data_IF_567200650453
#
_entry.id   IF_567200650453
#
_cell.length_a   1.000
_cell.length_b   1.000
_cell.length_c   1.000
_cell.angle_alpha   90.00
_cell.angle_beta   90.00
_cell.angle_gamma   90.00
#
_symmetry.space_group_name_H-M   'P 1'
#
loop_
_entity.id
_entity.type
_entity.pdbx_description
1 polymer ?
#
# COMPACT_ATOMS: atom_id res chain seq x y z
N UNK A 1 13.76 -13.77 5.62
CA UNK A 1 12.52 -14.26 5.47
C UNK A 1 11.78 -12.86 5.96
N UNK A 2 10.84 -12.31 5.42
CA UNK A 2 9.47 -11.28 6.28
C UNK A 2 9.50 -11.65 7.64
N UNK A 3 9.31 -10.32 8.55
CA UNK A 3 9.01 -10.14 9.78
C UNK A 3 7.23 -9.74 9.82
N UNK A 4 6.55 -10.50 10.97
CA UNK A 4 5.09 -10.45 11.01
C UNK A 4 4.94 -10.31 12.07
N UNK A 5 4.47 -9.26 12.66
CA UNK A 5 3.90 -8.74 14.00
C UNK A 5 2.76 -7.96 14.47
N UNK A 6 1.56 -8.61 15.63
CA UNK A 6 0.56 -8.24 16.16
C UNK A 6 -0.19 -8.36 14.54
N UNK A 7 0.04 -8.59 14.08
CA UNK A 7 -0.87 -8.85 12.54
C UNK A 7 -1.85 -10.43 12.15
N UNK A 8 -2.18 -10.28 11.23
CA UNK A 8 -3.62 -11.35 10.74
C UNK A 8 -3.05 -11.83 9.08
N UNK A 9 -2.58 -12.81 8.84
CA UNK A 9 -2.58 -13.65 7.39
C UNK A 9 -3.53 -14.74 7.30
N UNK A 10 -4.18 -14.29 6.12
CA UNK A 10 -5.27 -15.42 5.68
C UNK A 10 -4.96 -15.56 4.36
N UNK A 11 -5.18 -17.22 3.38
CA UNK A 11 -4.85 -17.23 2.74
C UNK A 11 -3.44 -17.46 2.19
N UNK A 12 -3.60 -17.50 1.03
CA UNK A 12 -2.50 -17.11 -0.19
C UNK A 12 -1.33 -15.74 0.25
N UNK A 13 -0.34 -16.09 1.38
CA UNK A 13 0.36 -14.26 1.36
C UNK A 13 1.58 -14.94 1.30
N UNK A 14 2.22 -14.39 0.65
CA UNK A 14 4.10 -14.11 0.46
C UNK A 14 4.57 -12.94 0.69
N UNK A 15 5.28 -13.35 1.87
CA UNK A 15 6.15 -12.33 2.49
C UNK A 15 7.96 -12.03 2.38
N UNK A 16 8.12 -11.64 1.53
CA UNK A 16 9.57 -11.57 1.11
C UNK A 16 10.61 -11.25 2.28
N UNK A 17 11.93 -11.19 2.25
CA UNK A 17 12.51 -11.02 2.86
C UNK A 17 12.90 -9.50 3.46
N UNK A 18 13.54 -9.05 4.60
CA UNK A 18 13.10 -7.89 5.15
C UNK A 18 12.17 -6.95 5.25
N UNK A 19 10.80 -7.45 4.53
CA UNK A 19 9.47 -7.09 4.61
C UNK A 19 8.80 -6.94 6.02
N UNK A 20 8.45 -6.45 6.56
CA UNK A 20 7.59 -6.17 7.70
C UNK A 20 6.26 -5.70 7.68
N UNK A 21 5.58 -6.74 8.52
CA UNK A 21 3.93 -6.17 8.57
C UNK A 21 3.51 -6.67 9.88
N UNK A 22 3.59 -5.07 10.64
CA UNK A 22 2.86 -5.03 11.86
C UNK A 22 1.70 -4.30 12.13
N UNK A 23 0.77 -5.29 13.06
CA UNK A 23 -0.27 -4.67 13.41
C UNK A 23 -1.45 -4.16 12.31
N UNK A 24 -1.46 -4.95 11.27
CA UNK A 24 -1.92 -5.17 10.19
C UNK A 24 -3.11 -6.31 9.95
N UNK A 25 -3.62 -6.34 8.51
CA UNK A 25 -4.63 -7.12 7.82
C UNK A 25 -4.20 -7.80 6.45
N UNK A 26 -4.22 -9.12 6.38
CA UNK A 26 -3.15 -9.63 4.86
C UNK A 26 -4.48 -10.26 4.58
N UNK A 27 -5.12 -10.30 3.41
CA UNK A 27 -5.82 -11.20 2.68
C UNK A 27 -5.59 -11.52 1.39
N UNK A 28 -5.20 -12.85 1.45
CA UNK A 28 -4.33 -13.10 0.00
C UNK A 28 -5.95 -14.14 -0.75
N UNK A 29 -5.30 -13.75 -2.40
CA UNK A 29 -3.64 -13.92 -3.09
C UNK A 29 -3.32 -12.62 -2.57
N UNK A 30 -1.84 -12.36 -2.28
CA UNK A 30 -1.25 -11.29 -1.77
C UNK A 30 0.20 -11.20 -1.92
N UNK A 31 1.19 -10.37 -2.46
CA UNK A 31 2.10 -10.48 -2.49
C UNK A 31 3.09 -9.27 -1.20
N UNK A 32 4.30 -9.60 -0.56
CA UNK A 32 4.74 -8.91 0.17
C UNK A 32 6.45 -8.84 -0.16
N UNK A 33 6.66 -7.68 -1.22
CA UNK A 33 7.97 -7.52 -1.66
C UNK A 33 9.46 -7.12 -0.68
N UNK A 34 10.13 -7.30 -1.03
CA UNK A 34 11.06 -7.18 -0.06
C UNK A 34 11.60 -5.98 0.41
N UNK A 35 11.49 -5.74 1.99
CA UNK A 35 11.82 -4.74 2.30
C UNK A 35 10.61 -3.94 2.68
N UNK A 36 9.64 -4.01 2.07
CA UNK A 36 7.95 -3.35 1.88
C UNK A 36 7.82 -3.44 3.24
N UNK A 37 6.82 -2.21 3.53
CA UNK A 37 6.20 -1.86 5.04
C UNK A 37 4.75 -1.94 4.93
N UNK A 38 4.22 -3.12 5.68
CA UNK A 38 2.88 -2.59 5.59
C UNK A 38 2.38 -2.77 7.14
N UNK A 39 1.76 -1.55 7.57
CA UNK A 39 1.84 -0.80 9.23
C UNK A 39 0.24 -0.29 9.40
N UNK A 40 -0.49 -0.81 10.12
CA UNK A 40 -1.56 -0.27 10.53
C UNK A 40 -2.95 -0.40 9.44
N UNK A 41 -2.51 -1.73 8.60
CA UNK A 41 -2.69 -1.28 7.70
C UNK A 41 -3.76 -2.54 6.90
N UNK A 42 -4.87 -2.39 6.01
CA UNK A 42 -5.60 -3.70 5.20
C UNK A 42 -4.77 -3.88 3.99
N UNK A 43 -4.51 -5.28 3.71
CA UNK A 43 -4.05 -5.31 2.05
C UNK A 43 -4.70 -6.52 2.36
N UNK A 44 -6.28 -6.34 0.74
CA UNK A 44 -6.83 -7.27 0.47
C UNK A 44 -6.49 -8.06 -0.57
N UNK A 45 -7.20 -9.21 -0.91
CA UNK A 45 -6.91 -10.03 -2.30
C UNK A 45 -6.17 -9.24 -3.75
N UNK A 46 -5.71 -10.12 -4.14
CA UNK A 46 -5.07 -9.66 -5.50
C UNK A 46 -4.17 -8.25 -5.40
N UNK A 47 -3.66 -8.21 -4.53
CA UNK A 47 -2.66 -7.26 -3.97
C UNK A 47 -1.19 -7.13 -4.25
N UNK A 48 -0.23 -6.74 -4.73
CA UNK A 48 1.24 -6.85 -4.57
C UNK A 48 1.70 -5.79 -4.33
N UNK A 49 2.76 -5.70 -3.34
CA UNK A 49 3.77 -4.43 -2.84
C UNK A 49 4.72 -5.17 -3.31
N UNK A 50 5.64 -4.12 -4.47
CA UNK A 50 6.80 -4.60 -4.91
C UNK A 50 8.13 -3.70 -3.47
N UNK A 51 9.31 -4.00 -3.80
CA UNK A 51 10.17 -3.84 -3.09
C UNK A 51 10.49 -2.60 -2.53
N UNK A 52 10.46 -2.20 -1.38
CA UNK A 52 10.27 -1.42 -0.71
C UNK A 52 9.26 -0.17 -0.46
N UNK A 53 7.75 -0.98 -1.04
CA UNK A 53 7.02 0.06 -1.17
C UNK A 53 6.06 -0.01 0.41
N UNK A 54 5.20 0.69 0.76
CA UNK A 54 5.18 1.56 2.07
C UNK A 54 3.33 1.24 1.76
N UNK A 55 2.62 0.59 3.03
CA UNK A 55 1.31 0.38 2.96
C UNK A 55 1.05 0.95 4.41
N UNK A 56 0.77 2.28 4.65
CA UNK A 56 0.36 3.10 6.19
C UNK A 56 -0.15 3.65 6.51
N UNK A 57 -1.49 2.97 7.69
CA UNK A 57 -2.58 3.53 8.27
C UNK A 57 -3.58 3.53 6.76
N UNK A 58 -3.48 2.66 6.27
CA UNK A 58 -4.51 2.65 4.53
C UNK A 58 -5.01 1.25 4.39
N UNK A 59 -5.89 1.12 3.33
CA UNK A 59 -6.38 0.02 3.06
C UNK A 59 -6.25 0.08 1.38
N UNK A 60 -5.74 -1.30 1.05
CA UNK A 60 -5.66 -1.24 -0.70
C UNK A 60 -5.86 -2.64 -0.77
N UNK A 61 -7.07 -2.98 -1.92
CA UNK A 61 -6.79 -4.62 -2.76
C UNK A 61 -7.07 -4.02 -4.31
N UNK A 62 -7.32 -5.12 -5.02
CA UNK A 62 -7.40 -5.50 -6.34
C UNK A 62 -6.16 -4.83 -7.21
N UNK A 63 -4.93 -4.20 -6.30
CA UNK A 63 -3.69 -3.23 -6.83
C UNK A 63 -2.64 -3.87 -7.03
N UNK A 64 -1.75 -3.04 -8.00
CA UNK A 64 -0.23 -3.23 -7.74
C UNK A 64 0.51 -1.98 -7.27
N UNK A 65 1.36 -2.24 -6.42
CA UNK A 65 2.01 -0.74 -5.85
C UNK A 65 3.65 -1.47 -6.37
N UNK A 66 4.10 -0.95 -7.10
CA UNK A 66 5.17 -1.05 -8.01
C UNK A 66 6.23 -0.62 -6.87
N UNK A 67 7.81 -0.62 -6.95
CA UNK A 67 8.80 -0.82 -6.03
C UNK A 67 9.01 0.62 -5.56
N UNK A 68 9.04 1.39 -4.34
CA UNK A 68 8.89 1.91 -3.46
C UNK A 68 7.77 3.18 -3.38
N UNK A 69 6.48 2.89 -4.24
CA UNK A 69 5.71 3.28 -3.87
C UNK A 69 5.18 3.38 -2.71
N UNK A 70 3.93 4.25 -2.77
CA UNK A 70 3.48 4.59 -0.83
C UNK A 70 2.27 5.08 -1.17
N UNK A 71 1.35 3.94 0.05
CA UNK A 71 0.44 4.58 0.44
C UNK A 71 0.24 4.78 1.43
N UNK A 72 -0.16 6.17 1.87
CA UNK A 72 -0.26 6.89 3.86
C UNK A 72 -1.21 7.31 4.40
N UNK A 73 -1.39 7.33 5.36
CA UNK A 73 -2.74 7.54 5.27
C UNK A 73 -3.86 8.24 5.18
N UNK A 74 -4.06 6.92 4.27
CA UNK A 74 -5.38 7.48 3.04
C UNK A 74 -6.24 6.73 3.72
N UNK A 75 -7.32 7.68 4.27
CA UNK A 75 -8.23 7.13 4.77
C UNK A 75 -9.61 6.16 4.38
N UNK A 76 -9.46 6.75 2.97
CA UNK A 76 -10.12 5.84 1.92
C UNK A 76 -9.67 4.41 1.40
N UNK A 77 -10.20 3.62 0.86
CA UNK A 77 -9.35 2.85 0.45
C UNK A 77 -8.88 2.87 -0.65
N UNK A 78 -7.59 2.17 -1.60
CA UNK A 78 -7.47 1.86 -2.76
C UNK A 78 -8.01 0.92 -3.27
N UNK A 79 -8.13 1.10 -4.62
CA UNK A 79 -9.04 -0.34 -5.39
C UNK A 79 -8.96 0.11 -6.67
N UNK A 80 -8.69 -1.34 -7.29
CA UNK A 80 -8.38 -1.34 -9.24
C UNK A 80 -7.44 0.02 -9.04
N UNK A 81 -6.12 -0.54 -8.62
CA UNK A 81 -5.30 0.75 -9.09
C UNK A 81 -4.35 0.04 -9.60
N UNK A 82 -3.08 1.27 -9.72
CA UNK A 82 -1.43 0.59 -10.34
C UNK A 82 -0.77 2.14 -9.46
N UNK A 83 -0.16 1.66 -8.53
CA UNK A 83 0.98 2.90 -8.55
C UNK A 83 2.38 2.57 -8.95
N UNK A 84 2.80 3.03 -9.98
CA UNK A 84 3.89 2.84 -10.46
C UNK A 84 5.31 3.29 -9.40
N UNK A 85 6.59 3.24 -10.07
CA UNK A 85 7.54 3.24 -9.03
C UNK A 85 7.85 4.41 -8.17
N UNK A 86 8.40 4.30 -7.49
CA UNK A 86 7.93 5.93 -6.36
C UNK A 86 7.01 6.85 -6.26
N UNK A 87 5.81 6.27 -6.65
CA UNK A 87 4.64 7.09 -6.95
C UNK A 87 3.71 7.16 -5.37
N UNK A 88 3.05 8.33 -4.82
CA UNK A 88 3.02 8.61 -3.66
C UNK A 88 1.43 9.05 -3.43
N UNK A 89 0.72 8.34 -2.80
CA UNK A 89 -0.76 8.87 -2.21
C UNK A 89 -1.06 8.88 -1.04
N UNK A 90 -0.59 10.11 -0.32
CA UNK A 90 -0.72 10.61 0.70
C UNK A 90 -1.59 11.72 1.19
N UNK A 91 -1.82 11.22 2.61
CA UNK A 91 -2.81 12.25 3.33
C UNK A 91 -2.19 13.27 3.96
N UNK A 92 -2.69 14.35 4.10
CA UNK A 92 -1.73 15.20 5.31
C UNK A 92 -2.87 15.47 6.40
N UNK A 93 -2.56 15.74 7.65
CA UNK A 93 -3.19 15.90 8.70
C UNK A 93 -3.29 17.78 8.61
N UNK A 94 -4.08 18.43 8.96
CA UNK A 94 -4.00 19.75 9.45
C UNK A 94 -4.78 20.81 8.02
N UNK A 95 -4.82 21.84 8.55
CA UNK A 95 -5.59 23.03 7.65
C UNK A 95 -4.59 23.76 6.98
N UNK A 96 -4.65 24.39 5.94
CA UNK A 96 -5.99 24.34 5.29
C UNK A 96 -5.93 22.95 4.41
N UNK A 97 -6.93 22.41 4.41
CA UNK A 97 -7.03 21.09 3.79
C UNK A 97 -6.91 21.45 2.26
N UNK A 98 -5.92 21.04 1.03
CA UNK A 98 -5.83 20.98 -0.06
C UNK A 98 -5.60 19.47 -0.96
N UNK A 99 -5.49 19.48 -1.96
CA UNK A 99 -5.32 18.25 -2.73
C UNK A 99 -3.77 18.42 -3.36
N UNK A 100 -2.71 17.97 -3.69
CA UNK A 100 -1.59 18.11 -4.06
C UNK A 100 -1.65 17.22 -5.17
N UNK A 101 -1.43 17.42 -5.94
CA UNK A 101 -1.06 16.46 -7.68
C UNK A 101 0.33 17.03 -8.21
N UNK A 102 0.69 15.69 -8.83
CA UNK A 102 1.79 15.76 -9.64
C UNK A 102 1.33 14.20 -10.32
N UNK A 103 1.40 14.94 -11.67
CA UNK A 103 1.11 14.17 -12.46
C UNK A 103 1.65 14.57 -13.54
N UNK A 104 1.95 12.96 -13.97
CA UNK A 104 3.01 12.49 -15.52
C UNK A 104 1.93 12.78 -16.29
N UNK A 105 2.49 11.92 -17.56
CA UNK A 105 1.95 11.95 -18.98
C UNK A 105 0.97 11.03 -18.87
N UNK A 106 0.22 11.60 -19.66
CA UNK A 106 -1.26 10.28 -19.87
C UNK A 106 -2.20 10.02 -18.25
N UNK A 107 -1.34 10.49 -16.90
CA UNK A 107 -2.17 10.43 -16.41
C UNK A 107 -3.62 11.21 -16.07
N UNK A 108 -4.63 10.40 -15.52
CA UNK A 108 -6.07 10.99 -15.21
C UNK A 108 -6.22 11.11 -13.66
N UNK A 109 -6.67 11.93 -13.12
CA UNK A 109 -7.16 12.06 -11.52
C UNK A 109 -8.97 12.04 -11.55
N UNK A 110 -10.04 11.29 -10.97
CA UNK A 110 -11.04 11.63 -10.43
C UNK A 110 -10.81 11.49 -8.86
N UNK A 111 -11.62 12.38 -8.27
CA UNK A 111 -12.02 12.55 -6.94
C UNK A 111 -12.94 12.48 -6.52
N UNK A 112 -13.12 11.65 -5.53
CA UNK A 112 -14.34 10.87 -4.72
C UNK A 112 -14.92 12.14 -3.75
#
# INVERSE_FOLDING_TARGET
EGEVVESQLTGRVVVEKGARVRKSTVIGPAFIGEGAVVEGAYIGPFTSLGPGAKVVRSEVEYSILEDHAVLEDVALRLQESILGVGAKVQSRNGLPRAHRLILGDLSQVELA
#
